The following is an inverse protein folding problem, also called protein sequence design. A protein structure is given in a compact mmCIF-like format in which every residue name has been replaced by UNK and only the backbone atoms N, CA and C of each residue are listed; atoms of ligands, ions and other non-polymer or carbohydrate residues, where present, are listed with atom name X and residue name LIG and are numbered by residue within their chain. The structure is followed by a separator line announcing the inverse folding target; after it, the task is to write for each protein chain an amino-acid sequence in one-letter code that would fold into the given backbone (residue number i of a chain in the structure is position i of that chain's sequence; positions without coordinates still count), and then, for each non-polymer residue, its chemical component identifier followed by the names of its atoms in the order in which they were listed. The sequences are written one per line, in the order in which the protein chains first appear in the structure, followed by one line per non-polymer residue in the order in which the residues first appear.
data_IF_844341048191
#
_entry.id   IF_844341048191
#
_cell.length_a   1.000
_cell.length_b   1.000
_cell.length_c   1.000
_cell.angle_alpha   90.00
_cell.angle_beta   90.00
_cell.angle_gamma   90.00
#
_symmetry.space_group_name_H-M   'P 1'
#
loop_
_entity.id
_entity.type
_entity.pdbx_description
1 polymer ?
#
# COMPACT_ATOMS: atom_id res chain seq x y z
N UNK A 1 -18.18 0.34 -13.35
CA UNK A 1 -17.58 0.24 -12.09
C UNK A 1 -17.49 -0.71 -11.06
N UNK A 2 -16.00 -1.33 -11.33
CA UNK A 2 -16.22 -2.56 -10.37
C UNK A 2 -15.97 -2.09 -8.92
N UNK A 3 -16.58 -2.41 -8.00
CA UNK A 3 -16.02 -2.48 -6.91
C UNK A 3 -14.52 -3.18 -6.49
N UNK A 4 -13.52 -3.03 -6.16
CA UNK A 4 -12.31 -3.13 -6.55
C UNK A 4 -11.70 -4.14 -5.41
N UNK A 5 -11.63 -5.52 -5.74
CA UNK A 5 -11.05 -6.65 -4.37
C UNK A 5 -9.73 -6.06 -4.19
N UNK A 6 -9.74 -5.47 -2.71
CA UNK A 6 -8.55 -4.94 -2.56
C UNK A 6 -7.98 -5.99 -1.32
N UNK A 7 -7.05 -6.53 -1.32
CA UNK A 7 -6.40 -7.58 -0.33
C UNK A 7 -5.94 -6.79 0.37
N UNK A 8 -5.85 -7.38 1.82
CA UNK A 8 -5.35 -6.69 2.99
C UNK A 8 -4.17 -7.76 3.31
N UNK A 9 -3.44 -6.92 4.33
CA UNK A 9 -2.12 -7.42 3.97
C UNK A 9 -1.78 -7.08 5.99
N UNK A 10 -1.95 -7.90 6.92
CA UNK A 10 -0.94 -7.69 8.23
C UNK A 10 0.48 -7.08 8.01
N UNK A 11 0.15 -6.26 8.80
CA UNK A 11 1.64 -5.28 9.21
C UNK A 11 2.02 -6.49 10.43
N UNK A 12 3.50 -7.10 10.08
CA UNK A 12 4.23 -7.25 11.69
C UNK A 12 5.85 -7.05 11.39
N UNK A 13 6.17 -6.20 12.52
CA UNK A 13 6.86 -5.52 12.74
C UNK A 13 7.37 -4.24 11.80
N UNK A 14 6.57 -3.56 10.89
CA UNK A 14 6.80 -2.90 10.34
C UNK A 14 6.98 -3.13 8.63
N UNK A 15 6.87 -4.36 8.75
CA UNK A 15 7.04 -5.31 7.32
C UNK A 15 5.78 -6.09 6.96
N UNK A 16 5.06 -5.43 5.43
CA UNK A 16 4.38 -6.57 5.05
C UNK A 16 4.86 -8.02 4.59
N UNK A 17 4.26 -8.82 4.22
CA UNK A 17 4.13 -10.21 3.87
C UNK A 17 3.53 -9.78 2.04
N UNK A 18 4.35 -9.20 1.21
CA UNK A 18 3.26 -9.08 -0.18
C UNK A 18 3.34 -10.63 -1.02
N UNK A 19 4.73 -11.68 -0.75
CA UNK A 19 4.31 -12.76 -1.24
C UNK A 19 4.82 -13.60 -0.18
N UNK A 20 3.96 -14.98 -0.29
CA UNK A 20 4.67 -15.74 0.63
C UNK A 20 6.74 -16.46 0.90
N UNK A 21 6.79 -15.73 1.89
CA UNK A 21 8.01 -15.47 2.06
C UNK A 21 8.97 -14.12 1.69
N UNK A 22 8.48 -13.37 1.25
CA UNK A 22 9.07 -11.92 0.97
C UNK A 22 8.04 -11.08 1.40
N UNK A 23 8.94 -10.23 2.61
CA UNK A 23 8.67 -9.39 3.27
C UNK A 23 9.16 -7.92 2.60
N UNK A 24 8.42 -6.69 2.63
CA UNK A 24 8.27 -5.57 2.26
C UNK A 24 8.28 -4.78 3.12
N UNK A 25 9.16 -3.78 3.27
CA UNK A 25 9.11 -2.40 4.63
C UNK A 25 8.29 -1.57 3.82
N UNK A 26 7.51 -0.72 5.04
CA UNK A 26 6.06 0.12 5.19
C UNK A 26 7.09 1.23 4.00
N UNK A 27 8.14 1.40 4.61
CA UNK A 27 8.66 2.70 3.39
C UNK A 27 9.23 2.54 2.33
N UNK A 28 8.36 1.57 1.73
CA UNK A 28 8.57 0.50 0.37
C UNK A 28 7.15 0.61 -0.08
N UNK A 29 6.18 0.20 0.67
CA UNK A 29 5.27 0.02 0.50
C UNK A 29 4.35 0.77 0.11
N UNK A 30 4.68 2.10 0.99
CA UNK A 30 3.97 3.45 0.79
C UNK A 30 4.09 3.74 -0.55
N UNK A 31 4.79 3.69 -1.69
CA UNK A 31 5.19 3.88 -2.65
C UNK A 31 4.92 3.39 -4.23
N UNK A 32 4.18 1.77 -3.53
CA UNK A 32 4.35 0.67 -4.15
C UNK A 32 2.98 1.20 -5.49
N UNK A 33 2.54 0.88 -6.50
CA UNK A 33 1.67 1.14 -7.58
C UNK A 33 0.50 0.55 -7.34
N UNK A 34 0.32 -0.18 -6.00
CA UNK A 34 -0.76 -1.44 -5.70
C UNK A 34 -1.21 -1.10 -4.83
N UNK A 35 -0.66 -0.02 -4.03
CA UNK A 35 -0.96 0.19 -2.48
C UNK A 35 -1.91 1.36 -2.93
N UNK A 36 -3.48 1.18 -2.06
CA UNK A 36 -4.37 1.48 -1.39
C UNK A 36 -4.89 2.35 -0.41
N UNK A 37 -4.34 1.59 0.60
CA UNK A 37 -4.85 2.22 1.56
C UNK A 37 -3.76 1.82 3.02
N UNK A 38 -3.46 2.62 3.77
CA UNK A 38 -2.72 1.61 5.02
C UNK A 38 -4.04 2.08 6.65
N UNK A 39 -4.28 1.12 7.42
CA UNK A 39 -4.42 1.45 8.48
C UNK A 39 -4.07 1.80 9.66
N UNK A 40 -4.08 2.74 9.93
CA UNK A 40 -3.90 3.35 11.16
C UNK A 40 -4.38 3.60 12.58
N UNK A 41 -4.32 2.91 13.31
CA UNK A 41 -5.03 3.42 14.89
C UNK A 41 -6.35 2.60 14.27
N UNK A 42 -6.73 1.94 13.75
CA UNK A 42 -8.06 1.11 13.07
C UNK A 42 -8.72 1.97 12.37
N UNK A 43 -7.67 3.07 11.95
CA UNK A 43 -8.54 4.29 10.38
C UNK A 43 -7.68 3.67 9.70
N UNK A 44 -8.67 3.89 8.53
CA UNK A 44 -7.92 3.54 6.97
C UNK A 44 -7.69 4.90 6.43
N UNK A 45 -6.45 5.12 6.36
CA UNK A 45 -6.20 6.14 5.62
C UNK A 45 -5.22 5.76 4.28
N UNK A 46 -5.67 6.80 3.23
CA UNK A 46 -5.29 6.40 0.98
C UNK A 46 -4.10 6.52 1.66
N UNK A 47 -3.48 5.71 0.67
CA UNK A 47 -2.31 5.45 0.14
C UNK A 47 -1.56 6.63 -0.15
N UNK A 48 -0.26 6.89 0.23
CA UNK A 48 0.79 8.02 -0.33
C UNK A 48 0.94 8.04 -1.87
N UNK A 49 1.08 6.52 -2.37
CA UNK A 49 1.27 6.48 -3.34
C UNK A 49 0.18 6.84 -4.40
N UNK A 50 -0.71 7.22 -3.98
CA UNK A 50 -2.21 7.80 -4.65
C UNK A 50 -1.61 9.38 -4.81
N UNK A 51 -0.63 10.09 -4.58
CA UNK A 51 -0.08 11.38 -4.54
C UNK A 51 -0.16 11.64 -6.18
N UNK A 52 0.61 10.56 -6.71
CA UNK A 52 1.40 10.19 -8.45
C UNK A 52 -0.28 10.01 -9.12
N UNK A 53 -1.15 9.67 -8.67
CA UNK A 53 -2.12 8.98 -9.25
C UNK A 53 -3.06 10.19 -10.00
N UNK A 54 -2.95 10.36 -11.00
CA UNK A 54 -3.77 11.85 -12.21
C UNK A 54 -5.28 11.50 -11.34
N UNK A 55 -5.76 11.11 -11.41
CA UNK A 55 -7.45 10.47 -10.95
C UNK A 55 -7.62 11.18 -9.40
N UNK A 56 -6.64 10.41 -8.23
CA UNK A 56 -6.99 10.61 -7.09
C UNK A 56 -6.29 11.27 -5.96
N UNK A 57 -5.01 12.25 -6.43
CA UNK A 57 -3.92 12.99 -5.87
C UNK A 57 -4.10 13.40 -4.58
N UNK A 58 -3.93 11.77 -4.10
CA UNK A 58 -4.57 11.85 -2.19
C UNK A 58 -2.53 12.53 -1.90
N UNK A 59 -3.04 13.55 -1.13
CA UNK A 59 -1.68 14.06 -0.21
C UNK A 59 -2.08 13.58 1.22
N UNK A 60 -2.35 12.52 1.72
CA UNK A 60 -2.75 12.57 2.85
C UNK A 60 -1.39 11.16 3.39
N UNK A 61 -0.98 12.33 4.85
CA UNK A 61 0.30 11.25 5.46
C UNK A 61 -0.41 10.58 5.95
N UNK A 62 0.81 9.29 6.26
CA UNK A 62 0.24 8.03 7.29
C UNK A 62 1.91 7.61 7.86
N UNK A 63 1.27 7.75 9.24
CA UNK A 63 2.44 7.26 10.57
C UNK A 63 2.83 5.76 10.22
N UNK A 64 3.25 5.29 9.55
CA UNK A 64 4.13 4.24 9.24
C UNK A 64 4.10 3.29 10.59
N UNK A 65 4.72 4.31 11.47
CA UNK A 65 5.16 3.81 13.23
C UNK A 65 3.73 2.97 13.99
N UNK A 66 2.62 3.64 13.49
CA UNK A 66 1.14 3.15 13.86
C UNK A 66 0.38 2.09 12.62
N UNK A 67 1.09 1.88 11.70
CA UNK A 67 0.29 0.87 10.82
C UNK A 67 -0.05 -0.47 11.32
N UNK A 68 -1.41 -0.88 11.39
CA UNK A 68 -1.38 -2.45 11.60
C UNK A 68 -1.43 -3.16 10.67
N UNK A 69 -2.37 -2.70 9.49
CA UNK A 69 -2.50 -3.13 7.99
C UNK A 69 -2.27 -1.92 6.81
N UNK A 70 -2.28 -3.00 5.43
CA UNK A 70 -2.17 -2.49 4.62
C UNK A 70 -2.92 -2.55 3.62
N UNK A 71 -3.90 -2.46 2.58
CA UNK A 71 -4.87 -2.68 1.21
C UNK A 71 -3.97 -2.13 -0.13
N UNK A 72 -4.04 -3.42 -0.71
CA UNK A 72 -3.67 -3.58 -1.81
C UNK A 72 -4.56 -3.95 -2.76
N UNK A 73 -4.57 -3.23 -4.26
CA UNK A 73 -5.15 -3.70 -5.04
C UNK A 73 -4.23 -4.90 -6.61
N UNK A 74 -2.91 -5.81 -5.77
CA UNK A 74 -3.01 -6.79 -6.19
C UNK A 74 -3.67 -7.92 -5.49
N UNK A 75 -4.20 -9.31 -6.55
CA UNK A 75 -5.03 -9.95 -6.69
C UNK A 75 -3.96 -11.24 -6.23
N UNK A 76 -2.55 -11.07 -6.85
CA UNK A 76 -2.27 -12.38 -7.38
C UNK A 76 -1.05 -12.51 -6.38
N UNK A 77 -0.55 -11.24 -5.54
CA UNK A 77 0.56 -11.76 -5.06
C UNK A 77 1.62 -11.22 -6.11
N UNK A 78 2.00 -10.48 -7.12
CA UNK A 78 2.63 -9.82 -7.99
C UNK A 78 3.71 -9.42 -7.35
N UNK A 79 3.70 -8.97 -6.08
CA UNK A 79 4.85 -8.31 -5.36
C UNK A 79 5.16 -7.02 -5.38
N UNK A 80 5.81 -6.45 -4.74
CA UNK A 80 6.20 -5.10 -4.83
C UNK A 80 6.56 -4.45 -6.41
N UNK A 81 5.55 -3.14 -6.68
CA UNK A 81 6.15 -2.28 -7.44
C UNK A 81 6.62 -1.09 -7.41
N UNK A 82 7.45 -0.54 -7.52
CA UNK A 82 7.86 0.86 -7.45
C UNK A 82 6.93 1.96 -8.21
N UNK A 83 6.34 3.09 -7.99
CA UNK A 83 5.43 4.03 -9.06
C UNK A 83 6.33 4.42 -9.65
N UNK A 84 7.65 4.85 -9.04
CA UNK A 84 8.92 5.50 -9.59
C UNK A 84 9.26 4.43 -11.07
N UNK A 85 9.50 3.62 -11.15
CA UNK A 85 9.82 2.90 -12.25
C UNK A 85 8.50 2.49 -13.27
N UNK A 86 7.18 3.15 -13.00
CA UNK A 86 6.17 3.29 -14.05
C UNK A 86 5.99 4.52 -15.04
N UNK A 87 6.39 5.69 -13.82
CA UNK A 87 6.60 7.20 -14.16
C UNK A 87 7.55 7.29 -15.01
N UNK A 88 8.70 6.41 -15.05
CA UNK A 88 10.00 6.76 -15.88
C UNK A 88 9.98 6.79 -17.63
#
# INVERSE_FOLDING_TARGET
MTETEQRELPVERGTVECRLGVRVGLDRCRFCASSRAFREAGTWKRSPALAFCMASRVTEEVDLSKVEAVRCADRTGEGFRSIMSIIS
#
